data_IF_658836368760
#
_entry.id   IF_658836368760
#
_cell.length_a   1.000
_cell.length_b   1.000
_cell.length_c   1.000
_cell.angle_alpha   90.00
_cell.angle_beta   90.00
_cell.angle_gamma   90.00
#
_symmetry.space_group_name_H-M   'P 1'
#
loop_
_entity.id
_entity.type
_entity.pdbx_description
1 polymer ?
#
# COMPACT_ATOMS: atom_id res chain seq x y z
N UNK A 1 -27.01 -6.04 22.57
CA UNK A 1 -26.89 -6.87 21.98
C UNK A 1 -26.13 -7.74 21.05
N UNK A 2 -25.84 -6.90 20.47
CA UNK A 2 -24.51 -7.34 19.58
C UNK A 2 -23.32 -7.69 19.96
N UNK A 3 -22.86 -7.13 21.54
CA UNK A 3 -22.05 -7.31 22.68
C UNK A 3 -21.99 -8.43 23.15
N UNK A 4 -23.11 -9.40 23.26
CA UNK A 4 -23.27 -10.36 23.64
C UNK A 4 -22.71 -11.50 22.72
N UNK A 5 -22.40 -11.13 21.16
CA UNK A 5 -21.81 -12.45 20.14
C UNK A 5 -20.49 -12.18 20.01
N UNK A 6 -19.71 -11.82 20.90
CA UNK A 6 -17.91 -11.68 20.93
C UNK A 6 -17.82 -13.04 20.83
N UNK A 7 -18.10 -13.87 20.12
CA UNK A 7 -17.32 -15.60 19.98
C UNK A 7 -16.22 -15.81 21.57
N UNK A 8 -15.87 -16.07 22.60
CA UNK A 8 -15.09 -16.85 23.73
C UNK A 8 -15.18 -15.63 24.80
N UNK A 9 -16.55 -14.67 24.65
CA UNK A 9 -16.79 -14.52 26.42
C UNK A 9 -17.96 -14.85 26.56
N UNK A 10 -17.49 -15.97 27.67
CA UNK A 10 -18.97 -16.30 29.04
C UNK A 10 -18.82 -14.77 29.31
N UNK A 11 -20.48 -14.87 29.71
CA UNK A 11 -21.76 -13.99 30.06
C UNK A 11 -20.74 -13.34 31.22
N UNK A 12 -20.58 -11.72 31.43
CA UNK A 12 -19.86 -11.43 32.86
C UNK A 12 -18.02 -11.63 32.88
N UNK A 13 -17.44 -12.39 32.11
CA UNK A 13 -15.97 -12.38 32.03
C UNK A 13 -15.36 -10.61 31.66
N UNK A 14 -14.61 -10.11 32.02
CA UNK A 14 -14.00 -8.81 31.68
C UNK A 14 -13.21 -9.16 30.52
N UNK A 15 -12.94 -8.30 29.13
CA UNK A 15 -12.24 -8.64 28.31
C UNK A 15 -10.71 -8.60 28.75
N UNK A 16 -9.67 -9.36 28.45
CA UNK A 16 -8.00 -9.81 29.12
C UNK A 16 -7.72 -8.77 28.10
N UNK A 17 -6.25 -7.58 28.62
CA UNK A 17 -5.57 -7.25 28.00
C UNK A 17 -4.76 -8.05 26.77
N UNK A 18 -4.58 -9.11 27.03
CA UNK A 18 -3.73 -10.16 26.41
C UNK A 18 -4.61 -10.79 25.67
N UNK A 19 -4.07 -11.73 24.67
CA UNK A 19 -5.31 -12.16 23.19
C UNK A 19 -4.31 -13.02 22.89
N UNK A 20 -4.12 -14.72 23.31
CA UNK A 20 -3.71 -15.93 22.67
C UNK A 20 -3.81 -16.22 21.53
N UNK A 21 -5.10 -16.33 21.17
CA UNK A 21 -6.26 -16.31 19.81
C UNK A 21 -6.13 -16.11 18.69
N UNK A 22 -5.34 -14.59 19.19
CA UNK A 22 -5.28 -13.49 17.71
C UNK A 22 -4.10 -14.42 16.86
N UNK A 23 -3.83 -14.68 15.77
CA UNK A 23 -2.97 -15.09 14.81
C UNK A 23 -1.87 -13.82 14.80
N UNK A 24 -0.44 -14.11 14.70
CA UNK A 24 0.45 -12.85 14.40
C UNK A 24 0.57 -12.76 13.05
N UNK A 25 1.34 -11.86 13.02
CA UNK A 25 1.17 -11.56 10.89
C UNK A 25 1.50 -12.31 10.19
N UNK A 26 2.88 -13.32 10.88
CA UNK A 26 3.42 -14.26 10.49
C UNK A 26 2.42 -16.10 10.39
N UNK A 27 1.28 -15.82 10.98
CA UNK A 27 0.22 -16.91 11.28
C UNK A 27 -1.06 -16.44 10.72
N UNK A 28 -0.90 -15.17 9.37
CA UNK A 28 -2.36 -15.34 8.72
C UNK A 28 -2.50 -15.96 7.60
N UNK A 29 -3.63 -16.23 7.58
CA UNK A 29 -3.58 -17.36 6.56
C UNK A 29 -3.34 -16.63 5.34
N UNK A 30 -2.71 -17.40 4.29
CA UNK A 30 -2.83 -17.48 3.06
C UNK A 30 -3.44 -16.64 1.80
N UNK A 31 -5.05 -16.94 2.23
CA UNK A 31 -6.28 -16.46 1.39
C UNK A 31 -6.25 -14.66 2.04
N UNK A 32 -5.96 -14.51 3.01
CA UNK A 32 -5.88 -13.30 3.60
C UNK A 32 -5.13 -12.47 3.11
N UNK A 33 -3.72 -12.81 2.78
CA UNK A 33 -2.21 -12.18 2.77
C UNK A 33 -2.49 -11.49 1.45
N UNK A 34 -1.93 -10.00 1.27
CA UNK A 34 -2.18 -9.13 0.31
C UNK A 34 -0.81 -8.86 -0.26
N UNK A 35 0.11 -9.61 0.68
CA UNK A 35 1.67 -8.89 0.16
C UNK A 35 2.14 -8.02 1.20
N UNK A 36 1.47 -7.51 1.75
CA UNK A 36 1.48 -6.28 2.63
C UNK A 36 2.05 -6.25 3.62
N UNK A 37 3.36 -6.06 4.21
CA UNK A 37 4.26 -6.23 5.49
C UNK A 37 3.91 -6.61 6.58
N UNK A 38 2.89 -5.15 7.04
CA UNK A 38 2.62 -4.93 8.06
C UNK A 38 1.43 -5.31 8.29
N UNK A 39 0.53 -5.78 7.36
CA UNK A 39 -0.93 -6.57 7.63
C UNK A 39 -1.54 -7.04 8.91
N UNK A 40 -2.18 -6.55 9.43
CA UNK A 40 -2.98 -7.14 10.63
C UNK A 40 -4.26 -8.26 10.16
N UNK A 41 -3.78 -9.07 11.46
CA UNK A 41 -4.96 -10.09 10.55
C UNK A 41 -6.84 -9.46 11.01
N UNK A 42 -7.40 -9.66 10.26
CA UNK A 42 -8.83 -9.97 10.53
C UNK A 42 -9.61 -9.85 11.44
N UNK A 43 -8.77 -10.97 12.29
CA UNK A 43 -9.68 -11.94 13.65
C UNK A 43 -9.75 -10.27 14.85
N UNK A 44 -8.00 -9.89 14.70
CA UNK A 44 -7.79 -8.82 15.72
C UNK A 44 -8.91 -7.44 15.64
N UNK A 45 -9.13 -7.00 14.39
CA UNK A 45 -9.95 -5.77 13.74
C UNK A 45 -11.19 -6.47 14.05
N UNK A 46 -11.97 -7.17 14.16
CA UNK A 46 -13.15 -7.77 14.34
C UNK A 46 -13.27 -7.66 15.84
N UNK A 47 -12.50 -8.03 16.72
CA UNK A 47 -12.63 -7.70 17.97
C UNK A 47 -12.93 -6.42 18.39
N UNK A 48 -11.42 -5.61 17.92
CA UNK A 48 -12.02 -4.15 18.58
C UNK A 48 -13.23 -3.60 17.81
N UNK A 49 -13.36 -4.16 16.54
CA UNK A 49 -14.35 -3.11 15.96
C UNK A 49 -15.88 -3.68 16.92
N UNK A 50 -16.30 -4.53 17.08
CA UNK A 50 -17.34 -5.26 17.82
C UNK A 50 -17.24 -4.66 19.39
N UNK A 51 -15.96 -4.44 19.77
CA UNK A 51 -16.47 -3.97 21.21
C UNK A 51 -16.05 -2.43 21.49
N UNK A 52 -16.14 -2.05 20.45
CA UNK A 52 -15.71 -0.53 20.56
C UNK A 52 -17.11 0.52 19.50
N UNK A 53 -17.93 -0.40 18.88
CA UNK A 53 -18.46 0.57 18.11
C UNK A 53 -19.96 -0.56 17.63
N UNK A 54 -20.98 0.04 17.60
CA UNK A 54 -21.96 -0.53 16.87
C UNK A 54 -22.57 -0.60 15.32
N UNK A 55 -23.48 -1.36 14.71
CA UNK A 55 -23.94 -1.26 13.21
C UNK A 55 -24.34 0.40 13.12
N UNK A 56 -23.62 0.69 11.93
CA UNK A 56 -23.61 2.05 11.30
C UNK A 56 -23.10 2.78 12.16
N UNK A 57 -22.38 2.51 12.61
CA UNK A 57 -20.93 3.75 13.41
C UNK A 57 -20.06 3.92 12.44
N UNK A 58 -19.24 4.80 12.29
CA UNK A 58 -18.19 5.08 12.10
C UNK A 58 -16.87 4.64 12.13
N UNK A 59 -16.38 4.00 11.64
CA UNK A 59 -14.74 3.04 12.01
C UNK A 59 -13.69 4.26 11.26
N UNK A 60 -13.00 4.92 11.91
CA UNK A 60 -11.59 5.75 11.15
C UNK A 60 -10.30 4.88 11.30
N UNK A 61 -9.67 4.59 10.48
CA UNK A 61 -8.45 4.68 10.27
C UNK A 61 -7.52 5.54 9.51
N UNK A 62 -7.02 6.33 10.24
CA UNK A 62 -5.72 6.94 9.77
C UNK A 62 -4.28 6.87 9.14
N UNK A 63 -4.08 5.84 9.35
CA UNK A 63 -2.84 4.95 9.02
C UNK A 63 -3.07 3.23 8.51
N UNK A 64 -4.09 3.62 7.28
CA UNK A 64 -5.18 2.11 7.21
C UNK A 64 -4.02 1.20 6.21
N UNK A 65 -2.90 1.13 6.13
CA UNK A 65 -1.76 0.53 4.93
C UNK A 65 -2.50 -0.23 4.25
N UNK A 66 -2.77 -1.69 4.46
CA UNK A 66 -3.42 -3.17 3.65
C UNK A 66 -4.86 -2.75 3.49
N UNK A 67 -5.96 -1.67 4.66
CA UNK A 67 -7.03 -1.65 4.71
C UNK A 67 -7.85 -2.41 5.70
N UNK A 68 -7.00 -3.26 6.51
CA UNK A 68 -7.50 -4.44 7.15
C UNK A 68 -8.90 -3.70 7.75
N UNK A 69 -8.81 -2.76 8.31
CA UNK A 69 -9.73 -2.17 9.57
C UNK A 69 -11.09 -1.70 8.64
N UNK A 70 -10.54 -0.94 7.17
CA UNK A 70 -11.60 -0.60 6.55
C UNK A 70 -12.39 -1.86 6.10
N UNK A 71 -12.06 -2.86 5.69
CA UNK A 71 -12.39 -4.21 5.24
C UNK A 71 -13.66 -4.93 6.53
N UNK A 72 -12.54 -5.30 7.33
CA UNK A 72 -13.63 -5.03 8.76
C UNK A 72 -14.59 -4.72 8.97
N UNK A 73 -14.39 -2.97 8.88
CA UNK A 73 -15.99 -2.66 9.29
C UNK A 73 -16.86 -2.85 8.28
N UNK A 74 -16.56 -2.67 6.99
CA UNK A 74 -17.83 -2.78 6.17
C UNK A 74 -18.61 -4.48 5.89
N UNK A 75 -17.61 -5.48 6.60
CA UNK A 75 -17.91 -6.94 6.81
C UNK A 75 -19.03 -6.93 8.05
N UNK A 76 -18.57 -5.91 8.71
CA UNK A 76 -19.48 -6.20 9.76
C UNK A 76 -20.65 -4.36 10.06
N UNK A 77 -20.86 -3.98 8.95
CA UNK A 77 -21.78 -3.32 8.55
C UNK A 77 -21.27 -1.96 8.81
N UNK A 78 -20.44 -1.23 9.71
CA UNK A 78 -19.99 0.34 9.98
C UNK A 78 -19.55 0.54 8.42
N UNK A 79 -20.03 2.08 8.72
CA UNK A 79 -19.01 2.70 7.81
C UNK A 79 -17.89 3.40 8.07
N UNK A 80 -17.51 3.38 7.25
CA UNK A 80 -15.74 3.74 7.19
C UNK A 80 -14.89 4.61 6.54
N UNK A 81 -13.96 5.38 6.92
CA UNK A 81 -12.92 6.38 6.44
C UNK A 81 -11.41 5.86 7.02
N UNK A 82 -10.71 5.80 5.71
CA UNK A 82 -9.09 5.35 5.74
C UNK A 82 -8.21 6.48 5.40
N UNK A 83 -7.60 6.65 5.65
CA UNK A 83 -6.25 7.72 4.92
C UNK A 83 -4.82 7.02 5.15
N UNK A 84 -3.97 7.35 4.28
CA UNK A 84 -2.47 6.85 4.29
C UNK A 84 -1.63 7.33 3.17
N UNK A 85 -0.34 7.53 3.97
CA UNK A 85 0.39 8.83 2.76
C UNK A 85 1.03 8.32 1.89
N UNK A 86 1.36 5.74 1.85
CA UNK A 86 1.91 5.88 0.68
C UNK A 86 0.24 5.21 -0.18
N UNK A 87 0.72 6.04 -1.32
CA UNK A 87 -0.52 5.35 -2.55
C UNK A 87 -0.45 4.06 -2.70
N UNK A 88 0.52 3.32 -2.52
CA UNK A 88 0.63 1.90 -2.76
C UNK A 88 -0.51 1.55 -1.93
N UNK A 89 -0.08 1.70 -0.22
CA UNK A 89 -0.94 0.94 0.59
C UNK A 89 -3.09 1.80 -0.44
N UNK A 90 -2.92 2.69 -0.53
CA UNK A 90 -4.13 3.19 -0.61
C UNK A 90 -4.83 2.35 -2.00
N UNK A 91 -3.52 1.92 -2.85
CA UNK A 91 -3.94 0.83 -4.01
C UNK A 91 -4.50 -0.51 -3.38
N UNK A 92 -3.79 -0.95 -2.50
CA UNK A 92 -3.84 -2.04 -1.86
C UNK A 92 -5.45 -2.15 -1.05
N UNK A 93 -5.57 -1.11 -0.28
CA UNK A 93 -6.99 -0.98 -0.10
C UNK A 93 -8.07 -0.73 -0.66
N UNK A 94 -7.91 -0.14 -1.71
CA UNK A 94 -8.78 -0.22 -2.83
C UNK A 94 -9.03 -1.43 -3.48
N UNK A 95 -8.08 -2.15 -3.86
CA UNK A 95 -8.01 -3.48 -4.48
C UNK A 95 -9.00 -4.79 -3.48
N UNK A 96 -8.66 -4.67 -2.06
CA UNK A 96 -9.49 -5.07 -1.25
C UNK A 96 -10.39 -5.17 -1.12
N UNK A 97 -10.77 -4.05 -1.05
CA UNK A 97 -12.34 -3.71 -1.27
C UNK A 97 -13.40 -4.30 -2.30
N UNK A 98 -12.80 -3.97 -3.49
CA UNK A 98 -13.27 -4.08 -4.58
C UNK A 98 -13.75 -5.78 -5.13
N UNK A 99 -12.73 -6.49 -3.64
CA UNK A 99 -12.52 -7.76 -4.09
C UNK A 99 -13.11 -8.46 -3.02
N UNK A 100 -13.62 -7.45 -1.99
CA UNK A 100 -13.90 -8.04 -0.70
C UNK A 100 -15.32 -9.41 -0.51
N UNK A 101 -15.55 -9.56 -1.81
CA UNK A 101 -16.93 -10.48 -1.95
C UNK A 101 -16.04 -11.95 -2.03
N UNK A 102 -14.85 -11.59 -2.36
CA UNK A 102 -13.85 -13.24 -2.74
C UNK A 102 -13.34 -13.48 -1.04
N UNK A 103 -13.41 -12.47 -0.37
CA UNK A 103 -12.70 -12.96 1.00
C UNK A 103 -13.72 -13.72 1.60
N UNK A 104 -13.02 -14.10 3.00
CA UNK A 104 -13.79 -14.78 4.20
C UNK A 104 -14.72 -14.19 4.62
N UNK A 105 -15.78 -14.74 4.95
CA UNK A 105 -16.57 -14.39 5.75
C UNK A 105 -16.68 -13.73 7.37
N UNK A 106 -16.57 -13.08 7.79
CA UNK A 106 -16.35 -13.03 9.33
C UNK A 106 -17.76 -13.13 10.23
N UNK A 107 -19.15 -13.07 10.27
CA UNK A 107 -19.74 -13.39 10.72
C UNK A 107 -20.83 -14.97 10.74
N UNK A 108 -20.08 -15.45 9.97
CA UNK A 108 -20.96 -17.13 9.35
C UNK A 108 -19.53 -17.64 9.44
N UNK A 109 -19.41 -18.38 10.22
CA UNK A 109 -18.25 -19.31 10.28
C UNK A 109 -18.28 -20.52 9.10
N UNK A 110 -19.73 -20.61 8.69
CA UNK A 110 -19.79 -22.16 8.02
C UNK A 110 -19.56 -21.01 6.62
N UNK A 111 -19.92 -19.98 6.66
CA UNK A 111 -19.67 -19.66 4.86
C UNK A 111 -18.15 -19.41 4.94
N UNK A 112 -17.75 -19.69 3.54
CA UNK A 112 -16.38 -19.42 3.38
C UNK A 112 -15.99 -18.15 2.80
N UNK A 113 -16.93 -17.26 2.01
CA UNK A 113 -16.40 -16.18 1.40
C UNK A 113 -17.95 -15.35 1.46
N UNK A 114 -17.71 -14.38 1.81
CA UNK A 114 -18.03 -12.85 2.27
C UNK A 114 -19.47 -12.31 1.21
N UNK A 115 -19.20 -12.93 -0.15
CA UNK A 115 -20.30 -12.94 -1.35
C UNK A 115 -21.65 -11.61 -1.09
N UNK A 116 -20.47 -10.50 -1.07
CA UNK A 116 -21.32 -9.12 -0.58
C UNK A 116 -20.09 -8.37 -1.23
N UNK A 117 -20.60 -7.30 -2.33
CA UNK A 117 -19.75 -6.17 -2.85
C UNK A 117 -19.45 -5.02 -1.71
N UNK A 118 -18.85 -4.63 -1.86
CA UNK A 118 -18.50 -3.49 -0.59
C UNK A 118 -19.69 -2.29 -0.92
N UNK A 119 -19.68 -1.42 -0.26
CA UNK A 119 -20.69 -0.35 -0.75
C UNK A 119 -20.37 0.43 -1.31
N UNK A 120 -20.96 1.44 -2.53
CA UNK A 120 -20.18 2.48 -2.96
C UNK A 120 -19.22 3.25 -1.99
N UNK A 121 -17.72 3.65 -2.31
CA UNK A 121 -16.86 4.49 -1.61
C UNK A 121 -16.55 5.90 -2.69
N UNK A 122 -15.88 6.73 -2.20
CA UNK A 122 -15.00 7.93 -2.97
C UNK A 122 -13.41 7.48 -2.94
N UNK A 123 -12.66 7.52 -3.15
CA UNK A 123 -11.40 7.88 -3.62
C UNK A 123 -11.19 9.31 -3.57
N UNK A 124 -10.41 9.64 -2.56
CA UNK A 124 -9.55 11.15 -2.91
C UNK A 124 -8.12 11.35 -2.67
N UNK A 125 -8.17 12.13 -3.41
CA UNK A 125 -6.21 12.59 -3.47
C UNK A 125 -5.95 13.91 -2.94
N UNK A 126 -5.79 13.87 -1.75
CA UNK A 126 -4.80 15.62 -1.80
C UNK A 126 -3.99 15.66 -2.18
N UNK A 127 -4.37 16.57 -3.39
CA UNK A 127 -3.06 16.92 -4.56
C UNK A 127 -1.62 17.22 -3.26
N UNK A 128 -1.06 16.90 -4.04
CA UNK A 128 0.72 17.05 -3.66
C UNK A 128 0.74 18.11 -4.44
N UNK A 129 1.00 19.48 -3.58
CA UNK A 129 1.49 20.35 -4.72
C UNK A 129 2.62 20.78 -5.10
N UNK A 130 4.22 19.84 -3.87
CA UNK A 130 5.26 20.10 -4.64
C UNK A 130 5.23 19.65 -6.11
N UNK A 131 4.41 18.31 -6.56
CA UNK A 131 4.64 17.56 -7.53
C UNK A 131 4.22 18.96 -8.74
N UNK A 132 3.03 19.74 -7.95
CA UNK A 132 2.39 20.91 -9.44
C UNK A 132 3.45 21.74 -9.07
N UNK A 133 4.48 22.16 -8.32
CA UNK A 133 4.85 23.26 -8.51
C UNK A 133 6.46 22.47 -9.25
N UNK A 134 6.70 21.12 -9.22
CA UNK A 134 7.54 20.58 -9.75
C UNK A 134 7.69 20.38 -11.24
N UNK A 135 6.37 20.35 -11.56
CA UNK A 135 5.82 19.89 -13.27
C UNK A 135 6.00 21.70 -13.84
N UNK A 136 6.28 22.04 -13.31
CA UNK A 136 6.30 23.22 -14.31
C UNK A 136 8.14 23.76 -14.63
N UNK A 137 9.02 23.09 -13.42
CA UNK A 137 10.31 23.53 -13.80
C UNK A 137 11.16 22.12 -13.23
N UNK A 138 10.98 20.81 -14.60
CA UNK A 138 11.30 20.06 -14.55
C UNK A 138 12.89 20.06 -14.92
N UNK A 139 13.68 20.99 -15.04
CA UNK A 139 14.70 21.13 -15.49
C UNK A 139 15.69 21.31 -13.55
N UNK A 140 14.43 22.36 -13.17
CA UNK A 140 15.15 22.12 -11.70
C UNK A 140 14.97 21.63 -11.11
N UNK A 141 13.80 20.34 -11.46
CA UNK A 141 13.65 19.24 -10.77
C UNK A 141 14.87 18.19 -10.69
N UNK A 142 15.24 17.82 -11.58
CA UNK A 142 16.16 17.08 -11.92
C UNK A 142 17.47 17.60 -11.61
N UNK A 143 17.73 18.79 -11.45
CA UNK A 143 19.17 19.84 -10.69
C UNK A 143 19.03 19.30 -9.47
N UNK A 144 17.76 19.16 -8.74
CA UNK A 144 17.62 19.53 -7.12
C UNK A 144 17.59 17.94 -6.53
N UNK A 145 17.01 17.30 -7.93
CA UNK A 145 17.16 15.30 -6.89
C UNK A 145 18.47 15.07 -7.44
N UNK A 146 19.68 15.48 -8.44
CA UNK A 146 20.75 14.91 -8.72
C UNK A 146 21.73 15.83 -7.49
N UNK A 147 21.84 16.92 -6.95
CA UNK A 147 22.25 17.56 -5.94
C UNK A 147 21.84 16.75 -4.89
N UNK A 148 20.60 16.24 -4.35
CA UNK A 148 20.24 16.08 -2.83
C UNK A 148 20.93 14.03 -3.18
N UNK A 149 20.57 13.80 -4.14
CA UNK A 149 21.41 12.10 -4.36
C UNK A 149 22.87 12.50 -4.46
N UNK A 150 23.54 13.86 -4.44
CA UNK A 150 25.25 13.50 -4.65
C UNK A 150 25.45 13.16 -6.45
N UNK A 151 25.12 12.81 -7.11
CA UNK A 151 25.33 12.47 -8.18
C UNK A 151 25.82 13.89 -9.21
N UNK A 152 26.58 13.52 -9.78
CA UNK A 152 27.11 14.72 -11.06
C UNK A 152 26.09 14.97 -12.00
N UNK A 153 25.71 15.44 -12.19
CA UNK A 153 24.77 16.10 -14.23
C UNK A 153 25.15 15.00 -15.33
N UNK A 154 24.94 14.55 -15.95
CA UNK A 154 24.98 13.49 -17.54
C UNK A 154 24.35 14.33 -18.29
N UNK A 155 25.00 15.12 -19.76
CA UNK A 155 24.34 15.76 -20.67
C UNK A 155 24.40 15.02 -21.83
N UNK A 156 23.53 14.72 -22.95
CA UNK A 156 22.88 14.18 -23.87
C UNK A 156 22.81 13.00 -23.69
N UNK A 157 22.65 12.70 -22.83
CA UNK A 157 21.74 11.26 -22.65
C UNK A 157 19.80 11.33 -22.34
N UNK A 158 19.19 10.43 -22.61
CA UNK A 158 17.75 10.41 -22.80
C UNK A 158 17.31 9.79 -21.57
N UNK A 159 18.37 8.99 -20.56
CA UNK A 159 17.36 8.36 -19.56
C UNK A 159 18.33 8.59 -18.61
N UNK A 160 20.08 8.56 -18.45
CA UNK A 160 20.81 8.89 -18.15
C UNK A 160 20.96 10.32 -17.55
N UNK A 161 20.41 10.89 -16.40
CA UNK A 161 20.41 12.43 -15.60
C UNK A 161 21.46 12.75 -15.18
N UNK A 162 22.29 11.44 -14.35
CA UNK A 162 23.24 11.51 -13.68
C UNK A 162 24.55 10.28 -13.78
N UNK A 163 25.56 10.84 -12.77
CA UNK A 163 26.51 9.77 -12.38
C UNK A 163 26.63 9.87 -10.92
N UNK A 164 27.50 8.72 -10.27
CA UNK A 164 27.88 8.87 -8.92
C UNK A 164 28.37 7.76 -8.75
N UNK A 165 30.02 8.17 -8.68
CA UNK A 165 31.05 7.49 -8.68
C UNK A 165 31.05 6.00 -10.25
N UNK A 166 30.86 5.02 -10.26
CA UNK A 166 30.79 3.52 -11.53
C UNK A 166 28.98 3.69 -11.55
N UNK A 167 28.26 4.42 -11.25
CA UNK A 167 26.35 4.42 -11.08
C UNK A 167 26.21 5.38 -12.01
N UNK A 168 25.60 5.00 -13.17
CA UNK A 168 24.74 5.98 -13.70
C UNK A 168 23.32 6.13 -13.11
N UNK A 169 22.51 7.44 -13.05
CA UNK A 169 21.54 8.10 -11.89
C UNK A 169 20.56 8.15 -13.10
N UNK A 170 19.38 7.86 -12.85
CA UNK A 170 17.97 7.57 -13.52
C UNK A 170 17.01 8.48 -12.98
N UNK A 171 16.28 9.58 -13.33
CA UNK A 171 15.41 10.09 -12.29
C UNK A 171 14.07 9.68 -13.27
N UNK A 172 13.48 9.15 -12.14
CA UNK A 172 11.78 8.61 -12.98
C UNK A 172 10.79 9.71 -12.81
N UNK A 173 9.63 9.75 -13.45
CA UNK A 173 9.02 10.90 -13.79
C UNK A 173 8.02 11.40 -12.49
N UNK A 174 8.21 12.65 -12.32
CA UNK A 174 7.17 12.68 -10.84
C UNK A 174 5.53 12.74 -11.09
N UNK A 175 5.51 12.26 -11.93
CA UNK A 175 3.28 12.15 -11.63
C UNK A 175 3.19 10.74 -12.04
N UNK A 176 3.99 9.90 -12.43
CA UNK A 176 3.55 8.22 -13.11
C UNK A 176 4.66 7.29 -11.96
N UNK A 177 4.34 5.75 -11.88
CA UNK A 177 5.33 5.03 -11.23
C UNK A 177 6.77 5.16 -12.46
N UNK A 178 7.47 4.78 -11.57
CA UNK A 178 8.46 4.14 -12.68
C UNK A 178 8.24 3.11 -13.26
N UNK A 179 8.46 2.13 -14.35
CA UNK A 179 7.56 1.49 -15.08
C UNK A 179 8.90 0.23 -15.61
N UNK A 180 8.49 -0.72 -15.63
CA UNK A 180 9.63 -1.58 -16.20
C UNK A 180 9.87 -1.87 -17.24
N UNK A 181 9.36 -1.19 -18.61
CA UNK A 181 9.65 -0.54 -19.69
C UNK A 181 10.58 0.84 -19.48
N UNK A 182 10.23 1.84 -18.60
CA UNK A 182 11.27 2.69 -18.15
C UNK A 182 13.22 2.02 -17.99
N UNK A 183 12.93 1.31 -17.11
CA UNK A 183 14.22 0.43 -16.14
C UNK A 183 14.73 -0.09 -16.99
N UNK A 184 14.16 -1.09 -18.29
CA UNK A 184 14.44 -1.66 -19.42
C UNK A 184 15.16 -0.70 -20.30
N UNK A 185 14.86 0.57 -20.69
CA UNK A 185 15.25 1.42 -21.19
C UNK A 185 17.01 2.23 -20.60
N UNK A 186 16.68 2.16 -19.06
CA UNK A 186 17.80 2.85 -18.16
C UNK A 186 19.14 1.52 -18.68
N UNK A 187 18.46 0.44 -18.98
CA UNK A 187 19.69 -0.44 -18.59
C UNK A 187 20.16 -0.69 -19.74
N UNK A 188 19.72 -0.42 -20.75
CA UNK A 188 19.83 -0.40 -22.66
C UNK A 188 21.26 0.36 -22.40
N UNK A 189 20.48 1.92 -22.49
CA UNK A 189 21.56 3.43 -22.24
C UNK A 189 22.60 2.65 -21.66
N UNK A 190 22.80 2.36 -20.24
CA UNK A 190 23.83 1.80 -19.60
C UNK A 190 24.76 1.52 -20.36
N UNK A 191 24.36 0.21 -20.94
CA UNK A 191 24.87 -0.76 -21.54
C UNK A 191 25.65 -0.22 -22.72
N UNK A 192 25.40 0.80 -23.58
CA UNK A 192 25.72 1.49 -24.68
C UNK A 192 26.49 2.41 -24.21
N UNK A 193 26.67 2.63 -22.95
CA UNK A 193 27.66 3.86 -22.80
C UNK A 193 28.69 3.51 -21.48
N UNK A 194 28.92 1.99 -21.38
CA UNK A 194 29.36 1.71 -20.65
C UNK A 194 29.78 1.97 -18.95
N UNK A 195 28.54 1.95 -18.75
CA UNK A 195 27.86 1.80 -17.51
C UNK A 195 27.68 0.56 -17.06
N UNK A 196 28.39 0.00 -15.53
CA UNK A 196 27.69 -1.56 -15.61
C UNK A 196 26.90 -1.43 -14.22
N UNK A 197 25.98 -0.83 -13.54
CA UNK A 197 25.44 -0.43 -12.71
C UNK A 197 24.26 1.12 -12.96
N UNK A 198 23.01 0.94 -12.50
CA UNK A 198 22.12 2.05 -12.39
C UNK A 198 21.29 2.48 -11.01
N UNK A 199 21.55 3.25 -10.64
CA UNK A 199 20.77 4.08 -9.49
C UNK A 199 19.77 4.35 -10.49
N UNK A 200 18.26 3.98 -10.46
CA UNK A 200 16.49 4.52 -10.38
C UNK A 200 16.06 4.87 -9.33
N UNK A 201 16.14 6.39 -9.17
CA UNK A 201 14.89 7.64 -8.30
C UNK A 201 13.73 7.22 -9.03
N UNK A 202 12.96 7.12 -7.93
CA UNK A 202 11.56 6.97 -8.18
C UNK A 202 10.64 7.32 -6.84
N UNK A 203 9.30 8.25 -7.15
CA UNK A 203 8.49 8.43 -6.01
C UNK A 203 7.28 7.51 -6.23
N UNK A 204 7.21 6.82 -7.09
CA UNK A 204 6.49 5.35 -7.49
C UNK A 204 6.88 4.57 -8.34
N UNK A 205 7.47 3.06 -7.65
CA UNK A 205 7.15 2.43 -8.77
C UNK A 205 6.24 1.55 -9.36
N UNK A 206 6.21 1.19 -10.05
CA UNK A 206 4.94 0.03 -10.44
C UNK A 206 5.15 -1.31 -9.89
N UNK A 207 4.09 -2.02 -10.00
CA UNK A 207 4.09 -3.39 -8.85
C UNK A 207 4.91 -4.34 -9.92
N UNK A 208 4.94 -4.42 -11.15
CA UNK A 208 6.33 -5.72 -11.48
C UNK A 208 7.68 -5.17 -11.37
N UNK A 209 8.40 -3.63 -11.27
CA UNK A 209 9.52 -3.52 -11.06
C UNK A 209 10.16 -3.75 -9.90
N UNK A 210 9.88 -4.05 -8.60
CA UNK A 210 10.16 -4.88 -7.35
C UNK A 210 10.57 -5.82 -7.30
N UNK A 211 9.55 -7.08 -8.49
CA UNK A 211 10.03 -8.51 -8.55
C UNK A 211 11.07 -8.00 -9.47
N UNK A 212 10.86 -7.61 -10.69
CA UNK A 212 12.16 -8.12 -11.63
C UNK A 212 13.29 -7.54 -11.48
N UNK A 213 13.32 -6.39 -11.11
CA UNK A 213 14.83 -5.59 -10.87
C UNK A 213 15.73 -6.22 -10.26
N UNK A 214 15.02 -7.42 -9.55
CA UNK A 214 16.75 -8.33 -8.98
C UNK A 214 17.22 -9.26 -10.03
N UNK A 215 16.45 -9.43 -11.01
CA UNK A 215 17.10 -10.03 -12.02
C UNK A 215 17.50 -9.69 -13.05
N UNK A 216 17.98 -8.36 -13.54
CA UNK A 216 18.29 -7.45 -14.21
C UNK A 216 20.25 -7.07 -13.93
#
# INVERSE_FOLDING_TARGET
REREELEGYQRGKIPEDWWDDIPTGGQISRDELLGFDTQKPEKLLKRIILASSNSGDIVADFFCGSGTTLAVAEKLGRRWLGSDLSKFAIQVTRKRLLDIHNSKDLIDENKKEYDKPARPFELWNIGNYETVYWQKKEEEYLAFMLKLYQAQPLTGFRYLHGSKGDRAVHIGPLNAPVTMEEVEKVVVECRANNFNKADVLGWEWGYEVNELAKEL
#
